data_IF_560406220979
#
_entry.id   IF_560406220979
#
_cell.length_a   1.000
_cell.length_b   1.000
_cell.length_c   1.000
_cell.angle_alpha   90.00
_cell.angle_beta   90.00
_cell.angle_gamma   90.00
#
_symmetry.space_group_name_H-M   'P 1'
#
loop_
_entity.id
_entity.type
_entity.pdbx_description
1 polymer ?
#
# COMPACT_ATOMS: atom_id res chain seq x y z
N UNK A 1 30.00 -22.74 -43.14
CA UNK A 1 28.66 -21.96 -42.66
C UNK A 1 28.86 -21.76 -41.21
N UNK A 2 29.29 -20.69 -40.57
CA UNK A 2 29.32 -20.27 -39.04
C UNK A 2 27.83 -20.02 -39.11
N UNK A 3 27.27 -20.54 -37.77
CA UNK A 3 26.50 -20.19 -36.66
C UNK A 3 26.86 -19.73 -35.60
N UNK A 4 26.35 -18.22 -35.87
CA UNK A 4 26.97 -17.25 -34.30
C UNK A 4 25.46 -17.77 -34.04
N UNK A 5 25.66 -18.40 -32.93
CA UNK A 5 24.81 -18.52 -31.52
C UNK A 5 24.78 -17.57 -30.31
N UNK A 6 23.55 -16.50 -30.98
CA UNK A 6 23.94 -15.41 -29.80
C UNK A 6 23.06 -15.70 -28.38
N UNK A 7 23.57 -16.02 -27.52
CA UNK A 7 23.02 -16.21 -26.00
C UNK A 7 22.34 -15.04 -25.89
N UNK A 8 20.81 -14.63 -25.81
CA UNK A 8 20.55 -13.49 -24.84
C UNK A 8 20.48 -13.80 -23.87
N UNK A 9 20.77 -13.83 -22.82
CA UNK A 9 21.18 -13.48 -21.00
C UNK A 9 20.07 -12.40 -20.95
N UNK A 10 18.54 -13.14 -20.98
CA UNK A 10 17.62 -12.28 -20.68
C UNK A 10 17.69 -12.11 -18.80
N UNK A 11 17.94 -11.03 -18.45
CA UNK A 11 18.09 -10.90 -16.83
C UNK A 11 16.85 -10.64 -16.62
N UNK A 12 16.44 -11.48 -16.16
CA UNK A 12 14.68 -11.18 -15.17
C UNK A 12 14.92 -10.44 -14.09
N UNK A 13 14.73 -8.73 -14.39
CA UNK A 13 15.15 -8.08 -13.24
C UNK A 13 13.63 -8.47 -13.30
N UNK A 14 12.94 -8.83 -11.14
CA UNK A 14 11.85 -9.11 -11.02
C UNK A 14 11.68 -7.82 -10.32
N UNK A 15 11.06 -7.02 -11.45
CA UNK A 15 10.25 -5.53 -11.04
C UNK A 15 9.09 -5.83 -10.29
N UNK A 16 8.24 -5.45 -9.38
CA UNK A 16 7.30 -5.80 -9.21
C UNK A 16 6.28 -5.35 -9.71
N UNK A 17 4.76 -5.30 -10.28
CA UNK A 17 3.88 -5.51 -10.77
C UNK A 17 2.70 -4.02 -10.00
N UNK A 18 2.95 -2.97 -10.56
CA UNK A 18 1.88 -2.17 -10.13
C UNK A 18 0.32 -2.42 -10.40
N UNK A 19 -0.13 -2.76 -9.52
CA UNK A 19 -1.54 -3.17 -9.54
C UNK A 19 -2.09 -1.12 -9.92
N UNK A 20 -1.75 -0.57 -8.90
CA UNK A 20 -2.62 0.64 -8.80
C UNK A 20 -1.74 1.78 -8.01
N UNK A 21 -2.06 3.24 -8.32
CA UNK A 21 -1.20 4.14 -7.77
C UNK A 21 -2.80 5.62 -7.43
N UNK A 22 -2.47 6.11 -6.69
CA UNK A 22 -3.09 7.35 -6.04
C UNK A 22 -2.13 7.93 -5.45
N UNK A 23 -2.61 9.62 -6.48
CA UNK A 23 -1.73 10.80 -5.83
C UNK A 23 -2.47 11.44 -4.86
N UNK A 24 -2.92 12.15 -3.43
CA UNK A 24 -3.32 13.34 -2.85
C UNK A 24 -2.33 14.45 -2.35
N UNK A 25 -2.38 15.25 -3.67
CA UNK A 25 -1.47 16.50 -3.64
C UNK A 25 0.31 15.92 -3.85
N UNK A 26 0.82 16.15 -2.64
CA UNK A 26 2.52 15.90 -2.95
C UNK A 26 2.77 14.49 -2.73
N UNK A 27 1.92 13.75 -1.91
CA UNK A 27 1.72 12.65 -1.46
C UNK A 27 1.14 11.60 -2.33
N UNK A 28 1.78 10.38 -2.71
CA UNK A 28 1.81 9.21 -3.14
C UNK A 28 1.48 7.99 -2.70
N UNK A 29 0.51 6.75 -3.40
CA UNK A 29 0.33 5.37 -2.65
C UNK A 29 0.12 4.90 -4.04
N UNK A 30 1.03 3.32 -3.46
CA UNK A 30 1.18 2.55 -4.64
C UNK A 30 0.53 1.16 -3.84
N UNK A 31 0.21 -0.09 -5.12
CA UNK A 31 0.08 -0.89 -4.53
C UNK A 31 0.48 -1.67 -5.63
N UNK A 32 2.00 -2.31 -4.89
CA UNK A 32 2.89 -3.63 -6.08
C UNK A 32 2.64 -5.09 -5.78
N UNK A 33 2.84 -5.92 -6.53
CA UNK A 33 2.79 -7.22 -6.32
C UNK A 33 4.52 -8.01 -6.94
N UNK A 34 4.61 -8.38 -6.27
CA UNK A 34 6.05 -9.11 -6.44
C UNK A 34 6.34 -10.37 -5.38
N UNK A 35 5.88 -11.59 -6.79
CA UNK A 35 6.00 -12.90 -6.26
C UNK A 35 4.53 -13.58 -6.06
N UNK A 36 4.83 -14.03 -4.53
CA UNK A 36 3.96 -14.11 -3.27
C UNK A 36 3.36 -13.21 -2.75
N UNK A 37 3.86 -12.04 -2.21
CA UNK A 37 3.60 -10.52 -1.77
C UNK A 37 3.17 -9.64 -2.33
N UNK A 38 2.64 -8.91 -1.63
CA UNK A 38 1.74 -7.58 -2.01
C UNK A 38 2.57 -6.60 -1.20
N UNK A 39 2.69 -5.63 -1.82
CA UNK A 39 3.61 -4.08 -0.88
C UNK A 39 2.69 -3.10 -0.92
N UNK A 40 2.10 -2.31 0.04
CA UNK A 40 1.75 -1.25 0.30
C UNK A 40 2.98 -0.25 0.15
N UNK A 41 2.91 0.68 -1.15
CA UNK A 41 4.40 2.00 -0.72
C UNK A 41 3.87 3.23 -0.83
N UNK A 42 4.13 4.20 0.11
CA UNK A 42 3.54 5.26 0.20
C UNK A 42 5.09 6.54 0.67
N UNK A 43 4.59 7.41 0.21
CA UNK A 43 4.85 8.82 0.65
C UNK A 43 4.27 9.09 1.99
N UNK A 44 5.70 9.11 3.09
CA UNK A 44 5.27 9.41 4.24
C UNK A 44 4.91 10.63 4.92
N UNK A 45 3.97 11.12 5.10
CA UNK A 45 3.42 12.54 5.57
C UNK A 45 3.96 13.39 6.57
N UNK A 46 4.99 12.37 7.18
CA UNK A 46 5.54 13.19 8.20
C UNK A 46 7.20 13.32 7.82
N UNK A 47 7.75 12.46 6.75
CA UNK A 47 9.11 13.12 6.13
C UNK A 47 9.16 14.63 5.84
N UNK A 48 10.00 15.15 6.27
CA UNK A 48 10.68 15.94 5.99
C UNK A 48 11.03 16.60 4.50
N UNK A 49 11.43 15.20 3.99
CA UNK A 49 11.57 14.95 2.27
C UNK A 49 10.78 14.66 1.35
N UNK A 50 10.45 14.90 0.43
CA UNK A 50 9.37 14.37 -0.76
C UNK A 50 9.40 13.63 -0.97
N UNK A 51 10.44 12.52 -1.12
CA UNK A 51 11.44 11.40 -1.75
C UNK A 51 11.30 10.22 -0.54
N UNK A 52 10.91 10.03 0.77
CA UNK A 52 11.20 8.96 1.37
C UNK A 52 9.63 8.14 1.36
N UNK A 53 9.77 7.03 0.43
CA UNK A 53 9.32 5.93 0.61
C UNK A 53 9.09 4.89 1.59
N UNK A 54 8.05 4.92 2.29
CA UNK A 54 7.79 3.60 3.36
C UNK A 54 6.90 2.46 2.58
N UNK A 55 7.24 1.60 3.58
CA UNK A 55 6.61 0.02 3.02
C UNK A 55 6.43 -1.15 3.98
N UNK A 56 4.91 -1.47 3.92
CA UNK A 56 4.65 -2.86 4.13
C UNK A 56 3.97 -3.79 3.36
N UNK A 57 3.91 -4.74 3.70
CA UNK A 57 4.46 -6.18 3.31
C UNK A 57 2.75 -6.64 3.54
N UNK A 58 1.74 -7.63 2.71
CA UNK A 58 0.80 -8.64 3.11
C UNK A 58 0.86 -9.68 1.90
N UNK A 59 0.63 -11.06 2.44
CA UNK A 59 0.61 -11.62 1.49
C UNK A 59 -1.15 -11.84 0.67
N UNK A 60 -2.31 -11.48 1.42
CA UNK A 60 -3.55 -11.48 0.96
C UNK A 60 -4.19 -9.83 0.63
N UNK A 61 -4.02 -9.52 -0.77
CA UNK A 61 -4.63 -8.27 -0.82
C UNK A 61 -6.01 -8.37 -0.88
N UNK A 62 -6.76 -9.25 -1.18
CA UNK A 62 -8.16 -9.46 -0.96
C UNK A 62 -8.70 -9.56 0.44
N UNK A 63 -7.84 -9.98 1.31
CA UNK A 63 -8.52 -9.85 2.53
C UNK A 63 -8.09 -8.74 3.16
N UNK A 64 -7.02 -8.04 2.70
CA UNK A 64 -6.60 -6.60 3.35
C UNK A 64 -7.94 -5.31 3.08
N UNK A 65 -7.94 -5.61 1.66
CA UNK A 65 -8.92 -5.04 1.07
C UNK A 65 -10.46 -4.92 1.48
N UNK A 66 -11.05 -6.13 1.71
CA UNK A 66 -12.42 -6.33 2.33
C UNK A 66 -12.22 -5.33 3.92
N UNK A 67 -10.89 -5.89 4.54
CA UNK A 67 -11.01 -5.03 6.35
C UNK A 67 -10.92 -3.73 5.89
N UNK A 68 -10.69 -3.42 4.33
CA UNK A 68 -10.11 -1.90 4.42
C UNK A 68 -11.63 -1.45 4.22
N UNK A 69 -12.65 -1.97 3.39
CA UNK A 69 -13.98 -1.26 2.90
C UNK A 69 -14.92 -2.01 4.28
N UNK A 70 -14.95 -3.13 4.92
CA UNK A 70 -15.79 -3.14 5.88
C UNK A 70 -15.64 -1.76 7.12
N UNK A 71 -14.61 -1.35 6.81
CA UNK A 71 -14.48 -0.03 8.35
C UNK A 71 -14.66 1.21 7.67
N UNK A 72 -15.09 0.92 6.38
CA UNK A 72 -16.16 2.19 5.95
C UNK A 72 -17.07 2.30 5.88
N UNK A 73 -18.05 1.05 6.25
CA UNK A 73 -19.39 0.55 6.70
C UNK A 73 -19.54 1.29 7.46
N UNK A 74 -18.88 1.70 8.87
CA UNK A 74 -19.25 2.21 9.99
C UNK A 74 -19.56 3.84 10.28
N UNK A 75 -20.37 4.34 10.76
CA UNK A 75 -20.97 5.71 10.94
C UNK A 75 -20.00 6.74 11.65
N UNK A 76 -19.18 6.07 12.94
CA UNK A 76 -18.50 6.71 13.67
C UNK A 76 -17.06 6.55 13.72
N UNK A 77 -16.18 7.56 13.64
CA UNK A 77 -14.59 7.57 13.97
C UNK A 77 -14.37 6.28 14.75
N UNK A 78 -13.31 5.53 14.20
CA UNK A 78 -12.75 4.16 14.53
C UNK A 78 -11.57 3.71 14.42
N UNK A 79 -10.76 2.43 14.57
CA UNK A 79 -9.54 2.08 14.02
C UNK A 79 -9.96 0.25 14.01
N UNK A 80 -9.10 -0.25 13.00
CA UNK A 80 -8.52 -1.23 13.01
C UNK A 80 -7.33 -1.51 13.12
N UNK A 81 -6.83 -2.63 13.96
CA UNK A 81 -5.47 -2.88 13.80
C UNK A 81 -5.14 -4.24 13.33
N UNK A 82 -4.38 -4.52 12.12
CA UNK A 82 -3.74 -5.95 11.83
C UNK A 82 -2.41 -5.81 11.92
N UNK A 83 -2.01 -7.14 12.15
CA UNK A 83 -0.40 -7.80 11.82
C UNK A 83 -0.58 -8.11 11.00
N UNK A 84 -0.05 -7.82 10.02
CA UNK A 84 0.59 -8.03 8.13
C UNK A 84 1.37 -9.13 7.73
N UNK A 85 1.97 -9.07 9.03
CA UNK A 85 3.61 -10.27 9.29
C UNK A 85 3.64 -10.00 10.40
N UNK A 86 4.91 -11.50 10.86
CA UNK A 86 5.35 -11.53 12.31
C UNK A 86 5.94 -10.32 12.81
N UNK A 87 6.56 -9.19 12.44
CA UNK A 87 7.03 -8.16 12.83
C UNK A 87 6.09 -6.52 12.42
N UNK A 88 5.16 -6.69 11.94
CA UNK A 88 4.67 -5.86 11.26
C UNK A 88 3.03 -5.09 11.51
N UNK A 89 2.81 -4.43 12.28
CA UNK A 89 1.38 -4.19 12.34
C UNK A 89 0.77 -2.77 12.16
N UNK A 90 -0.01 -2.94 11.69
CA UNK A 90 -0.37 -1.86 10.85
C UNK A 90 -2.17 -1.47 11.29
N UNK A 91 -2.38 -0.10 11.52
CA UNK A 91 -3.43 1.08 12.14
C UNK A 91 -3.95 1.53 10.84
N UNK A 92 -5.28 0.86 10.73
CA UNK A 92 -6.31 1.36 9.62
C UNK A 92 -6.69 2.76 10.70
N UNK A 93 -7.22 3.71 10.46
CA UNK A 93 -7.77 4.92 10.95
C UNK A 93 -8.61 5.22 10.21
N UNK A 94 -10.01 5.47 10.68
CA UNK A 94 -11.11 5.65 9.72
C UNK A 94 -11.60 7.15 10.52
N UNK A 95 -11.49 8.15 9.97
CA UNK A 95 -11.94 9.64 10.15
C UNK A 95 -12.79 9.99 9.24
N UNK A 96 -14.24 10.80 10.22
CA UNK A 96 -15.10 11.85 9.04
C UNK A 96 -14.10 13.29 8.97
N UNK A 97 -13.54 13.30 7.90
CA UNK A 97 -13.27 14.92 7.46
C UNK A 97 -14.28 15.54 6.83
N UNK A 98 -14.39 16.69 7.07
CA UNK A 98 -16.05 17.76 6.43
C UNK A 98 -17.07 16.28 5.76
N UNK A 99 -17.45 15.68 6.80
CA UNK A 99 -18.74 14.67 6.93
C UNK A 99 -18.57 13.80 6.09
N UNK A 100 -16.93 13.39 5.29
CA UNK A 100 -16.56 11.94 4.54
C UNK A 100 -15.47 11.13 5.56
N UNK A 101 -15.98 9.93 5.42
CA UNK A 101 -15.54 9.06 6.03
C UNK A 101 -13.86 8.60 4.89
N UNK A 102 -12.77 9.30 5.84
CA UNK A 102 -11.48 8.69 4.67
C UNK A 102 -10.70 8.08 6.01
N UNK A 103 -9.69 7.24 4.83
CA UNK A 103 -8.81 6.29 5.59
C UNK A 103 -7.39 6.54 6.27
N UNK A 104 -6.69 6.96 7.24
CA UNK A 104 -5.09 6.82 7.51
C UNK A 104 -4.65 5.83 7.94
N UNK A 105 -3.62 5.46 7.23
CA UNK A 105 -2.77 4.28 7.37
C UNK A 105 -1.31 4.71 8.15
N UNK A 106 -0.88 3.78 9.15
CA UNK A 106 0.29 4.13 10.02
C UNK A 106 0.49 2.87 10.18
N UNK A 107 1.61 2.31 9.72
CA UNK A 107 2.84 1.07 10.30
C UNK A 107 3.88 1.31 10.76
N UNK A 108 4.09 0.50 11.95
CA UNK A 108 5.33 0.23 12.69
C UNK A 108 5.88 -1.44 12.46
N UNK A 109 7.04 -1.58 12.12
CA UNK A 109 7.83 -2.85 11.80
C UNK A 109 8.42 -2.62 13.22
N UNK A 110 8.06 -3.89 13.97
CA UNK A 110 8.56 -3.97 15.74
C UNK A 110 10.23 -4.31 15.56
N UNK A 111 10.59 -4.88 14.40
CA UNK A 111 12.32 -5.45 14.41
C UNK A 111 12.64 -4.21 13.87
N UNK A 112 12.30 -3.79 12.88
CA UNK A 112 13.62 -2.60 12.15
C UNK A 112 12.99 -0.94 12.88
N UNK A 113 12.01 -1.27 13.69
CA UNK A 113 11.49 0.12 14.12
C UNK A 113 11.27 1.51 13.23
N UNK A 114 11.04 0.32 11.63
CA UNK A 114 10.44 1.38 10.87
C UNK A 114 9.22 1.73 10.74
N UNK A 115 8.71 2.85 11.09
CA UNK A 115 7.50 3.70 11.70
C UNK A 115 7.27 4.58 9.97
N UNK A 116 5.51 4.85 9.87
CA UNK A 116 5.13 6.30 8.91
C UNK A 116 3.78 6.34 8.84
N UNK A 117 3.29 7.07 7.91
CA UNK A 117 1.94 7.55 8.24
C UNK A 117 1.70 7.73 6.24
N UNK A 118 0.62 6.98 5.93
CA UNK A 118 -0.01 7.32 4.27
C UNK A 118 -0.77 8.97 4.77
N UNK A 119 -0.97 9.46 3.33
CA UNK A 119 -1.94 10.27 3.32
C UNK A 119 -3.20 9.78 3.76
N UNK A 120 -4.28 10.70 3.70
CA UNK A 120 -5.97 10.04 3.67
C UNK A 120 -6.27 9.54 2.68
N UNK A 121 -7.08 8.61 2.76
CA UNK A 121 -7.70 7.93 1.42
C UNK A 121 -9.09 8.02 1.53
N UNK A 122 -10.07 8.19 0.52
CA UNK A 122 -11.55 7.84 0.09
C UNK A 122 -11.37 6.21 -0.17
N UNK A 123 -12.61 5.83 0.28
CA UNK A 123 -12.69 4.65 -0.23
C UNK A 123 -13.24 4.42 -1.70
N UNK A 124 -12.97 5.15 -2.77
CA UNK A 124 -13.34 5.33 -4.12
C UNK A 124 -11.38 5.35 -4.72
N UNK A 125 -10.59 6.17 -3.91
CA UNK A 125 -9.14 6.07 -4.25
C UNK A 125 -8.62 4.73 -3.96
N UNK A 126 -9.44 4.05 -2.42
CA UNK A 126 -8.38 2.80 -2.36
C UNK A 126 -9.28 1.51 -3.28
N UNK A 127 -10.33 1.96 -3.84
CA UNK A 127 -11.02 0.87 -5.10
C UNK A 127 -10.28 0.88 -5.81
N UNK A 128 -9.88 2.37 -6.51
CA UNK A 128 -9.01 2.24 -7.57
C UNK A 128 -7.12 1.81 -7.48
N UNK A 129 -7.04 1.97 -6.10
CA UNK A 129 -5.45 1.26 -5.59
C UNK A 129 -5.31 0.22 -5.96
N UNK A 130 -6.27 -0.67 -5.67
CA UNK A 130 -6.60 -2.05 -6.01
C UNK A 130 -7.00 -2.88 -6.93
N UNK A 131 -7.13 -1.93 -7.68
CA UNK A 131 -7.68 -2.51 -8.92
C UNK A 131 -8.65 -2.95 -9.19
N UNK A 132 -9.92 -2.60 -8.79
CA UNK A 132 -11.31 -3.08 -8.78
C UNK A 132 -11.95 -1.58 -8.85
N UNK A 133 -12.24 -1.92 -10.40
CA UNK A 133 -13.33 -0.40 -10.97
C UNK A 133 -14.13 -0.48 -10.92
N UNK A 134 -14.54 0.80 -10.38
CA UNK A 134 -15.80 1.72 -9.47
C UNK A 134 -17.07 1.52 -11.38
#
# INVERSE_FOLDING_TARGET
MKIILCFLLISSSIFGQEIGSVKNGKYSVKLLKSDNLFSWVYSDVNSKSTHTEKSFNFPDKETIFNIILDGFERKNNHQIIVQTDQDTVVKFEYKKIKGEMRLNITHNNLISKIAGTSTSLSRQQLTVLFGKQS
#
